data_IF_134694447194
#
_entry.id   IF_134694447194
#
_cell.length_a   1.000
_cell.length_b   1.000
_cell.length_c   1.000
_cell.angle_alpha   90.00
_cell.angle_beta   90.00
_cell.angle_gamma   90.00
#
_symmetry.space_group_name_H-M   'P 1'
#
loop_
_entity.id
_entity.type
_entity.pdbx_description
1 polymer ?
#
# COMPACT_ATOMS: atom_id res chain seq x y z
N UNK A 1 -33.30 77.95 38.76
CA UNK A 1 -32.42 76.25 38.63
C UNK A 1 -32.67 74.95 38.20
N UNK A 2 -32.52 75.50 37.01
CA UNK A 2 -33.39 73.98 36.36
C UNK A 2 -32.26 72.76 36.37
N UNK A 3 -32.96 71.89 36.74
CA UNK A 3 -32.18 70.55 36.88
C UNK A 3 -32.33 69.72 35.86
N UNK A 4 -30.93 69.57 34.95
CA UNK A 4 -30.85 69.05 33.60
C UNK A 4 -30.89 66.98 33.93
N UNK A 5 -31.51 66.41 33.92
CA UNK A 5 -31.80 64.74 33.94
C UNK A 5 -31.52 64.08 32.79
N UNK A 6 -30.01 63.46 33.12
CA UNK A 6 -29.06 63.01 32.12
C UNK A 6 -29.95 61.47 32.27
N UNK A 7 -30.49 61.06 31.28
CA UNK A 7 -30.89 59.43 30.65
C UNK A 7 -29.55 58.72 30.32
N UNK A 8 -29.23 58.35 31.11
CA UNK A 8 -28.29 57.22 30.52
C UNK A 8 -28.58 55.66 29.97
N UNK A 9 -29.39 55.49 28.68
CA UNK A 9 -29.49 54.23 28.13
C UNK A 9 -28.42 52.76 28.10
N UNK A 10 -28.87 52.00 28.91
CA UNK A 10 -27.20 51.18 29.05
C UNK A 10 -28.30 50.67 27.76
N UNK A 11 -27.38 49.83 26.72
CA UNK A 11 -27.31 49.47 25.63
C UNK A 11 -26.68 47.86 25.95
N UNK A 12 -27.21 46.92 26.76
CA UNK A 12 -27.10 45.96 26.61
C UNK A 12 -27.31 44.85 25.53
N UNK A 13 -25.71 44.80 25.13
CA UNK A 13 -25.63 43.74 23.74
C UNK A 13 -25.57 42.54 24.09
N UNK A 14 -27.11 41.53 24.24
CA UNK A 14 -26.79 40.25 24.32
C UNK A 14 -25.84 39.40 23.39
N UNK A 15 -24.64 39.16 23.63
CA UNK A 15 -24.00 38.25 23.11
C UNK A 15 -24.28 37.10 23.12
N UNK A 16 -24.98 36.71 22.05
CA UNK A 16 -25.84 34.63 21.69
C UNK A 16 -24.41 34.55 21.72
N UNK A 17 -24.22 33.17 22.13
CA UNK A 17 -22.79 32.61 21.93
C UNK A 17 -23.91 31.64 19.90
N UNK A 18 -23.03 32.40 19.01
CA UNK A 18 -23.57 31.94 17.83
C UNK A 18 -22.54 29.87 17.97
N UNK A 19 -23.19 29.04 18.48
CA UNK A 19 -22.94 27.72 18.07
C UNK A 19 -22.55 27.80 16.80
N UNK A 20 -21.25 27.64 16.46
CA UNK A 20 -21.32 27.10 14.90
C UNK A 20 -20.97 25.57 14.74
N UNK A 21 -22.13 25.95 13.87
CA UNK A 21 -22.29 24.24 13.86
C UNK A 21 -21.72 23.52 12.91
N UNK A 22 -20.99 22.60 13.87
CA UNK A 22 -19.46 21.88 13.54
C UNK A 22 -19.99 21.18 12.18
N UNK A 23 -19.74 21.23 11.05
CA UNK A 23 -19.96 20.74 9.82
C UNK A 23 -19.63 19.36 9.69
N UNK A 24 -20.29 17.78 9.72
CA UNK A 24 -19.70 16.79 9.96
C UNK A 24 -19.21 16.65 8.27
N UNK A 25 -17.71 16.75 9.16
CA UNK A 25 -17.04 15.83 7.87
C UNK A 25 -16.41 14.94 7.04
N UNK A 26 -17.55 15.07 6.37
CA UNK A 26 -17.81 13.83 5.00
C UNK A 26 -16.45 12.89 5.32
N UNK A 27 -17.04 11.22 4.86
CA UNK A 27 -16.36 10.01 5.11
C UNK A 27 -15.26 10.19 4.12
N UNK A 28 -15.52 10.71 3.10
CA UNK A 28 -14.31 10.76 2.11
C UNK A 28 -12.97 12.06 2.55
N UNK A 29 -13.69 13.20 2.88
CA UNK A 29 -12.86 13.59 3.80
C UNK A 29 -12.09 13.49 4.56
N UNK A 30 -12.12 12.45 5.78
CA UNK A 30 -11.78 12.07 6.70
C UNK A 30 -11.13 11.09 6.45
N UNK A 31 -11.04 9.69 4.76
CA UNK A 31 -10.42 9.32 4.37
C UNK A 31 -9.27 10.18 3.71
N UNK A 32 -9.17 11.01 2.85
CA UNK A 32 -8.18 12.06 2.76
C UNK A 32 -6.91 12.38 3.29
N UNK A 33 -7.83 13.01 5.16
CA UNK A 33 -7.01 13.55 6.01
C UNK A 33 -6.30 12.70 6.10
N UNK A 34 -6.54 11.41 6.41
CA UNK A 34 -5.50 9.93 6.97
C UNK A 34 -3.76 10.03 5.96
N UNK A 35 -4.18 10.12 4.36
CA UNK A 35 -2.88 10.60 3.75
C UNK A 35 -1.74 11.03 4.48
N UNK A 36 -0.47 10.93 3.92
CA UNK A 36 0.64 11.53 4.73
C UNK A 36 1.56 11.18 4.17
N UNK A 37 2.56 12.14 3.32
CA UNK A 37 2.97 12.26 2.26
C UNK A 37 4.24 11.68 2.85
N UNK A 38 4.65 12.12 4.22
CA UNK A 38 6.39 11.79 4.46
C UNK A 38 5.77 10.54 5.08
N UNK A 39 4.94 9.54 5.17
CA UNK A 39 4.51 7.62 5.26
C UNK A 39 4.44 7.53 3.80
N UNK A 40 3.94 7.98 3.02
CA UNK A 40 3.77 7.23 1.54
C UNK A 40 5.47 7.65 0.72
N UNK A 41 6.32 8.50 1.00
CA UNK A 41 7.67 8.92 1.11
C UNK A 41 8.27 7.64 1.77
N UNK A 42 8.19 7.70 2.78
CA UNK A 42 9.20 6.62 3.56
C UNK A 42 9.01 5.19 2.78
N UNK A 43 7.68 4.91 2.42
CA UNK A 43 7.10 3.51 2.11
C UNK A 43 7.92 3.16 0.93
N UNK A 44 7.73 4.30 -0.68
CA UNK A 44 8.44 4.48 -1.94
C UNK A 44 10.27 4.17 -1.51
N UNK A 45 10.78 4.67 -0.85
CA UNK A 45 12.08 4.79 -0.75
C UNK A 45 12.61 3.75 -0.19
N UNK A 46 11.85 2.91 0.92
CA UNK A 46 12.31 1.88 1.18
C UNK A 46 12.08 0.52 -0.02
N UNK A 47 11.10 0.75 -0.58
CA UNK A 47 10.59 -0.50 -1.28
C UNK A 47 11.49 -0.28 -2.76
N UNK A 48 11.83 0.94 -3.42
CA UNK A 48 12.55 1.20 -4.37
C UNK A 48 14.00 1.59 -3.80
N UNK A 49 14.50 1.06 -2.80
CA UNK A 49 16.31 0.99 -2.30
C UNK A 49 16.72 -0.13 -3.08
N UNK A 50 17.97 0.45 -3.33
CA UNK A 50 19.02 -0.43 -3.66
C UNK A 50 19.23 -1.98 -2.83
N UNK A 51 18.96 -1.47 -1.68
CA UNK A 51 19.00 -3.04 -0.51
C UNK A 51 17.73 -3.88 -1.18
N UNK A 52 17.33 -3.60 -1.68
CA UNK A 52 16.13 -4.52 -2.03
C UNK A 52 16.35 -5.13 -3.61
N UNK A 53 17.56 -4.99 -4.32
CA UNK A 53 18.14 -5.00 -5.34
C UNK A 53 16.96 -5.32 -6.72
N UNK A 54 16.07 -4.39 -6.60
CA UNK A 54 14.79 -4.65 -7.24
C UNK A 54 14.19 -5.45 -7.38
N UNK A 55 13.30 -6.11 -6.41
CA UNK A 55 12.83 -7.30 -5.22
C UNK A 55 12.02 -8.15 -6.65
N UNK A 56 13.14 -8.76 -7.20
CA UNK A 56 12.58 -9.33 -7.91
C UNK A 56 11.73 -11.08 -6.88
N UNK A 57 10.78 -11.79 -8.08
CA UNK A 57 9.45 -12.47 -7.34
C UNK A 57 10.50 -13.45 -7.63
N UNK A 58 10.31 -14.28 -6.11
CA UNK A 58 11.24 -15.26 -5.33
C UNK A 58 12.68 -15.65 -5.69
N UNK A 59 13.03 -14.01 -5.56
CA UNK A 59 14.28 -14.12 -4.44
C UNK A 59 14.55 -13.42 -2.99
N UNK A 60 15.39 -13.88 -2.28
CA UNK A 60 15.20 -12.95 -1.11
C UNK A 60 14.86 -11.97 -0.81
N UNK A 61 15.33 -11.19 -1.71
CA UNK A 61 15.10 -9.10 -1.71
C UNK A 61 13.43 -9.17 -2.09
N UNK A 62 13.02 -10.03 -2.72
CA UNK A 62 11.19 -9.91 -3.05
C UNK A 62 10.74 -10.54 -2.05
N UNK A 63 10.86 -11.70 -1.16
CA UNK A 63 10.68 -12.10 0.16
C UNK A 63 10.77 -10.86 1.07
N UNK A 64 11.99 -10.31 1.34
CA UNK A 64 11.73 -8.99 2.54
C UNK A 64 11.13 -7.53 2.03
N UNK A 65 10.90 -7.73 0.73
CA UNK A 65 9.96 -6.91 0.34
C UNK A 65 8.28 -7.15 1.23
N UNK A 66 7.88 -8.66 0.84
CA UNK A 66 6.95 -9.25 1.54
C UNK A 66 6.61 -9.29 3.06
N UNK A 67 7.90 -9.61 3.65
CA UNK A 67 7.91 -9.26 5.08
C UNK A 67 7.71 -7.88 5.51
N UNK A 68 8.11 -6.96 4.78
CA UNK A 68 8.16 -5.59 5.01
C UNK A 68 6.69 -5.23 5.04
N UNK A 69 5.78 -5.94 4.19
CA UNK A 69 4.51 -5.46 3.95
C UNK A 69 3.41 -5.86 5.46
N UNK A 70 4.07 -7.04 5.44
CA UNK A 70 3.04 -7.80 6.62
C UNK A 70 3.53 -7.04 7.83
N UNK A 71 4.34 -6.59 8.34
CA UNK A 71 4.80 -5.68 9.04
C UNK A 71 3.79 -4.38 9.30
N UNK A 72 3.72 -4.02 7.95
CA UNK A 72 3.00 -2.60 8.19
C UNK A 72 1.54 -2.73 7.97
N UNK A 73 1.05 -4.01 7.35
CA UNK A 73 -0.09 -4.31 7.26
C UNK A 73 -0.63 -4.88 8.74
N UNK A 74 0.09 -5.39 9.34
CA UNK A 74 -0.22 -5.60 11.37
C UNK A 74 -0.01 -4.66 11.94
N UNK A 75 0.67 -3.63 11.43
CA UNK A 75 0.54 -2.05 12.23
C UNK A 75 -0.21 -1.09 12.35
N UNK A 76 -1.26 -1.70 10.85
CA UNK A 76 -2.15 -1.08 10.06
C UNK A 76 -3.59 -1.31 10.88
N UNK A 77 -3.51 -2.35 11.79
CA UNK A 77 -4.44 -3.39 12.22
C UNK A 77 -5.28 -4.21 11.43
N UNK A 78 -4.89 -4.16 10.36
CA UNK A 78 -5.46 -5.02 9.67
C UNK A 78 -4.92 -6.78 9.64
N UNK A 79 -6.33 -7.77 9.40
CA UNK A 79 -6.04 -9.03 9.93
C UNK A 79 -5.86 -10.21 8.63
N UNK A 80 -5.42 -11.11 8.80
CA UNK A 80 -4.81 -11.95 8.05
C UNK A 80 -5.79 -12.87 7.17
N UNK A 81 -5.70 -12.75 5.67
CA UNK A 81 -7.06 -13.59 5.21
C UNK A 81 -7.19 -14.71 5.18
N UNK A 82 -5.84 -15.62 5.15
CA UNK A 82 -5.31 -17.14 5.45
C UNK A 82 -5.33 -17.55 6.72
N UNK A 83 -6.49 -17.95 7.48
CA UNK A 83 -6.41 -18.32 9.11
C UNK A 83 -5.28 -17.39 9.96
N UNK A 84 -3.99 -17.77 10.09
CA UNK A 84 -2.86 -16.80 10.96
C UNK A 84 -2.18 -16.10 10.00
N UNK A 85 -1.92 -16.40 9.10
CA UNK A 85 -1.21 -15.58 7.71
C UNK A 85 -1.58 -15.17 6.64
N UNK A 86 -0.62 -13.72 6.76
CA UNK A 86 -0.64 -12.87 5.64
C UNK A 86 -0.26 -13.45 4.24
N UNK A 87 0.26 -14.58 4.46
CA UNK A 87 1.10 -15.01 3.30
C UNK A 87 0.45 -16.04 2.86
N UNK A 88 0.24 -16.13 1.55
CA UNK A 88 -0.04 -17.11 0.47
C UNK A 88 0.45 -17.32 -0.14
N UNK A 89 1.83 -18.43 -0.36
CA UNK A 89 2.32 -19.31 -1.01
C UNK A 89 2.15 -19.83 -2.28
N UNK A 90 3.15 -20.17 -3.11
CA UNK A 90 2.66 -20.70 -4.44
C UNK A 90 4.01 -20.88 -5.36
N UNK A 91 4.24 -20.95 -6.56
CA UNK A 91 5.32 -21.80 -6.96
C UNK A 91 5.10 -21.32 -8.64
N UNK A 92 6.19 -20.54 -8.92
CA UNK A 92 6.41 -20.09 -10.36
C UNK A 92 7.64 -20.90 -11.19
N UNK A 93 6.72 -21.16 -12.69
CA UNK A 93 7.99 -21.94 -13.56
C UNK A 93 8.24 -21.13 -14.70
N UNK A 94 9.77 -21.20 -14.99
CA UNK A 94 10.28 -20.90 -15.97
C UNK A 94 11.07 -22.06 -16.53
N UNK A 95 11.19 -21.29 -18.04
CA UNK A 95 12.57 -22.06 -18.85
C UNK A 95 13.74 -21.55 -17.98
N UNK A 96 14.73 -22.78 -17.97
CA UNK A 96 15.87 -22.30 -17.37
C UNK A 96 16.44 -21.37 -18.08
N UNK A 97 16.72 -21.18 -19.64
CA UNK A 97 17.71 -20.51 -20.66
C UNK A 97 16.66 -19.16 -20.71
N UNK A 98 15.84 -18.79 -20.02
CA UNK A 98 15.01 -17.59 -20.71
C UNK A 98 14.68 -17.03 -19.64
N UNK A 99 15.41 -15.56 -18.93
CA UNK A 99 15.27 -14.59 -18.34
C UNK A 99 13.45 -13.70 -18.96
N UNK A 100 13.67 -13.28 -20.24
CA UNK A 100 13.16 -13.04 -20.97
C UNK A 100 11.27 -13.57 -20.74
N UNK A 101 11.10 -14.36 -20.26
CA UNK A 101 10.20 -15.52 -20.68
C UNK A 101 9.06 -15.41 -19.13
N UNK A 102 10.12 -15.17 -18.47
CA UNK A 102 8.82 -14.22 -16.55
C UNK A 102 8.55 -15.95 -16.26
N UNK A 103 7.88 -15.85 -15.02
CA UNK A 103 6.85 -16.81 -13.94
C UNK A 103 6.06 -17.75 -14.87
N UNK A 104 5.51 -18.38 -15.19
CA UNK A 104 3.74 -18.65 -15.05
C UNK A 104 3.78 -19.92 -13.98
N UNK A 105 2.19 -19.77 -13.53
CA UNK A 105 1.53 -20.50 -12.82
C UNK A 105 0.35 -21.06 -13.00
N UNK A 106 0.02 -20.69 -14.37
CA UNK A 106 -1.33 -21.37 -15.00
C UNK A 106 -0.69 -22.91 -15.32
N UNK A 107 -1.56 -24.02 -14.75
CA UNK A 107 -0.99 -25.35 -15.42
C UNK A 107 -0.74 -25.96 -16.82
N UNK A 108 -1.30 -25.51 -17.70
CA UNK A 108 -1.12 -25.55 -18.96
C UNK A 108 0.28 -25.01 -19.44
N UNK A 109 0.66 -24.08 -18.99
CA UNK A 109 2.30 -23.41 -18.88
C UNK A 109 2.87 -24.02 -18.36
N UNK A 110 2.67 -24.14 -17.30
CA UNK A 110 3.89 -25.76 -16.49
C UNK A 110 3.81 -26.76 -17.07
N UNK A 111 3.19 -27.54 -17.69
CA UNK A 111 2.75 -28.76 -18.37
C UNK A 111 3.57 -28.38 -19.62
N UNK A 112 3.93 -27.46 -20.25
CA UNK A 112 4.86 -26.92 -22.00
C UNK A 112 6.05 -26.63 -20.77
N UNK A 113 6.24 -26.26 -19.80
CA UNK A 113 7.88 -25.71 -19.45
C UNK A 113 8.28 -26.58 -18.86
N UNK A 114 7.48 -27.28 -18.06
CA UNK A 114 8.37 -29.16 -17.71
C UNK A 114 8.65 -30.40 -18.94
N UNK A 115 8.47 -29.69 -20.38
CA UNK A 115 8.90 -30.39 -21.34
C UNK A 115 10.50 -30.43 -21.35
N UNK A 116 10.76 -29.60 -21.23
CA UNK A 116 12.63 -28.93 -21.40
C UNK A 116 13.21 -28.73 -19.51
N UNK A 117 14.27 -28.48 -19.34
CA UNK A 117 14.93 -27.50 -18.46
C UNK A 117 14.11 -26.32 -17.73
N UNK A 118 14.02 -26.62 -17.01
CA UNK A 118 13.05 -25.73 -16.11
C UNK A 118 13.91 -25.03 -14.63
N UNK A 119 13.38 -23.65 -14.31
CA UNK A 119 12.95 -23.16 -12.98
C UNK A 119 12.34 -23.16 -12.33
N UNK A 120 11.82 -23.54 -11.00
CA UNK A 120 10.69 -23.00 -9.72
C UNK A 120 11.34 -22.10 -9.08
N UNK A 121 10.71 -20.94 -8.68
CA UNK A 121 10.62 -20.16 -7.43
C UNK A 121 9.09 -20.41 -6.73
N UNK A 122 10.07 -20.19 -5.47
CA UNK A 122 8.94 -20.15 -4.44
C UNK A 122 8.51 -18.45 -4.22
N UNK A 123 7.76 -18.38 -4.47
CA UNK A 123 6.29 -17.15 -4.27
C UNK A 123 6.01 -16.93 -3.68
N UNK A 124 4.97 -15.80 -3.29
CA UNK A 124 3.99 -15.38 -2.37
C UNK A 124 2.94 -14.26 -2.66
N UNK A 125 1.76 -14.28 -2.18
CA UNK A 125 1.22 -12.99 -2.43
C UNK A 125 0.96 -12.54 -1.20
N UNK A 126 0.96 -11.47 -0.84
CA UNK A 126 0.67 -10.69 0.91
C UNK A 126 -0.67 -10.21 0.77
N UNK A 127 -1.65 -10.82 1.89
CA UNK A 127 -2.99 -10.70 1.76
C UNK A 127 -3.69 -10.31 3.42
N UNK A 128 -4.27 -9.00 3.34
CA UNK A 128 -5.14 -9.02 4.28
C UNK A 128 -6.43 -8.31 3.93
N UNK A 129 -7.28 -8.28 5.13
CA UNK A 129 -8.64 -7.78 5.16
C UNK A 129 -8.49 -6.86 5.91
N UNK A 130 -9.61 -5.69 5.64
CA UNK A 130 -9.87 -4.56 6.66
C UNK A 130 -11.61 -5.42 6.58
N UNK A 131 -12.03 -5.38 8.34
CA UNK A 131 -13.39 -5.69 8.10
C UNK A 131 -14.52 -4.30 7.80
N UNK A 132 -15.36 -4.41 6.73
CA UNK A 132 -15.91 -3.52 6.33
C UNK A 132 -17.42 -3.73 7.50
N UNK A 133 -18.57 -2.31 7.15
CA UNK A 133 -19.89 -2.50 7.62
C UNK A 133 -20.87 -3.55 7.35
N UNK A 134 -20.79 -4.01 5.43
CA UNK A 134 -21.41 -4.75 5.49
C UNK A 134 -20.88 -5.78 4.99
N UNK A 135 -21.07 -7.36 5.58
CA UNK A 135 -20.27 -7.84 5.29
C UNK A 135 -20.31 -8.85 4.21
N UNK A 136 -21.75 -8.41 3.09
CA UNK A 136 -21.85 -9.39 2.00
C UNK A 136 -21.46 -8.40 0.84
N UNK A 137 -20.42 -7.50 0.78
CA UNK A 137 -19.55 -6.65 -0.16
C UNK A 137 -18.80 -6.95 -0.16
N UNK A 138 -17.81 -7.64 -1.00
CA UNK A 138 -16.16 -7.48 -1.38
C UNK A 138 -15.56 -6.77 -2.09
N UNK A 139 -14.88 -5.91 -1.46
CA UNK A 139 -13.82 -4.59 -2.44
C UNK A 139 -12.12 -5.14 -2.07
N UNK A 140 -11.81 -5.82 -3.66
CA UNK A 140 -10.51 -6.74 -3.45
C UNK A 140 -9.77 -4.90 -4.29
N UNK A 141 -8.73 -4.35 -3.55
CA UNK A 141 -7.66 -3.60 -3.74
C UNK A 141 -6.22 -4.20 -3.79
N UNK A 142 -5.64 -4.16 -4.95
CA UNK A 142 -4.31 -5.04 -5.44
C UNK A 142 -3.37 -4.23 -6.18
N UNK A 143 -2.04 -4.39 -5.41
CA UNK A 143 -0.91 -3.61 -6.36
C UNK A 143 0.54 -4.99 -6.12
N UNK A 144 1.01 -5.43 -7.29
CA UNK A 144 2.40 -6.02 -7.32
C UNK A 144 3.16 -5.32 -6.21
N UNK A 145 4.25 -5.72 -5.65
CA UNK A 145 5.04 -5.10 -4.69
C UNK A 145 6.86 -5.62 -5.77
N UNK A 146 6.67 -6.68 -6.32
CA UNK A 146 8.07 -7.35 -7.07
C UNK A 146 8.35 -6.37 -8.07
N UNK A 147 9.70 -6.21 -8.38
CA UNK A 147 9.99 -5.72 -9.83
C UNK A 147 10.71 -6.51 -10.36
N UNK A 148 12.15 -5.99 -11.29
CA UNK A 148 12.73 -6.93 -12.01
C UNK A 148 14.25 -7.18 -11.46
N UNK A 149 14.33 -6.75 -10.44
CA UNK A 149 15.76 -7.63 -9.95
C UNK A 149 16.48 -6.49 -10.47
N UNK A 150 17.74 -7.03 -10.31
CA UNK A 150 19.03 -6.42 -11.08
C UNK A 150 19.86 -7.07 -12.04
N UNK A 151 20.68 -6.58 -12.96
CA UNK A 151 21.25 -6.99 -13.91
C UNK A 151 22.88 -6.57 -14.12
N UNK A 152 23.69 -7.59 -13.44
CA UNK A 152 24.51 -7.25 -13.13
C UNK A 152 25.68 -6.90 -14.28
N UNK A 153 25.39 -7.52 -15.99
CA UNK A 153 25.91 -7.00 -17.22
C UNK A 153 25.55 -5.37 -17.34
N UNK A 154 24.75 -4.39 -16.65
CA UNK A 154 24.55 -3.06 -17.10
C UNK A 154 25.60 -2.67 -16.39
N UNK A 155 26.08 -1.21 -17.25
CA UNK A 155 27.76 -0.64 -17.02
C UNK A 155 27.11 0.26 -15.67
N UNK A 156 26.48 0.83 -15.86
CA UNK A 156 25.99 2.16 -14.62
C UNK A 156 24.96 1.38 -13.35
N UNK A 157 23.47 2.09 -14.08
CA UNK A 157 22.63 1.73 -12.69
C UNK A 157 22.06 0.55 -13.64
N UNK A 158 22.49 -0.51 -12.48
CA UNK A 158 21.86 -1.98 -12.81
C UNK A 158 20.87 -2.80 -11.96
N UNK A 159 20.24 -1.89 -11.14
CA UNK A 159 19.30 -1.91 -9.90
C UNK A 159 17.89 -1.62 -10.98
N UNK A 160 16.69 -2.58 -11.00
CA UNK A 160 15.62 -1.88 -11.35
C UNK A 160 14.69 -1.71 -9.75
N UNK A 161 14.84 -0.20 -9.42
CA UNK A 161 14.59 0.09 -8.19
C UNK A 161 12.72 -0.20 -8.47
N UNK A 162 12.23 0.34 -9.23
CA UNK A 162 10.68 0.12 -9.60
C UNK A 162 10.01 0.94 -8.56
N UNK A 163 10.29 2.20 -8.22
CA UNK A 163 9.50 3.11 -7.44
C UNK A 163 8.40 4.05 -8.16
N UNK A 164 7.82 3.64 -9.52
CA UNK A 164 6.77 3.93 -10.30
C UNK A 164 6.04 2.75 -10.64
N UNK A 165 6.76 1.55 -11.07
CA UNK A 165 6.66 0.09 -11.43
C UNK A 165 6.60 -0.40 -10.14
N UNK A 166 6.54 -1.13 -8.63
CA UNK A 166 5.13 -0.28 -8.66
C UNK A 166 4.93 -0.10 -7.16
N UNK A 167 6.19 0.34 -6.82
CA UNK A 167 6.23 0.84 -5.03
C UNK A 167 5.24 1.69 -5.19
N UNK A 168 4.86 2.61 -5.61
CA UNK A 168 3.33 3.98 -6.07
C UNK A 168 2.22 3.07 -5.67
N UNK A 169 1.74 2.44 -6.81
CA UNK A 169 0.98 1.28 -6.38
C UNK A 169 0.66 0.90 -4.90
N UNK A 170 1.74 0.03 -4.88
CA UNK A 170 1.50 -0.33 -3.20
C UNK A 170 1.41 0.48 -2.30
N UNK A 171 2.16 1.79 -1.83
CA UNK A 171 2.02 3.34 -1.11
C UNK A 171 0.29 3.62 -1.16
N UNK A 172 -0.07 3.69 -2.56
CA UNK A 172 -1.72 3.96 -2.77
C UNK A 172 -2.58 3.14 -1.78
N UNK A 173 -2.06 1.58 -2.22
CA UNK A 173 -3.04 0.52 -1.04
C UNK A 173 -2.52 0.96 0.53
N UNK A 174 -1.55 0.97 0.69
CA UNK A 174 -1.44 0.81 1.98
C UNK A 174 -1.82 2.76 2.59
N UNK A 175 -2.53 3.47 1.99
CA UNK A 175 -3.18 4.94 2.21
C UNK A 175 -4.54 4.72 2.19
N UNK A 176 -5.26 3.71 1.34
CA UNK A 176 -7.01 3.67 2.20
C UNK A 176 -7.12 3.15 3.16
#
# INVERSE_FOLDING_TARGET
MKKLFLLIALFVVAIMPVEAKKEKVKPEQKGLATINIAKAKAHVEFLASDVLKGREAGTEWGHIAGEYLVAVLKQMGATPLFGNSFVQPFKGYSLYYSKASGYTVVPEGIEQIKKGPYRVANMHNVLAKIEGKNPDEIVVVGAHYDHLGYDPMLADDFIYNGADDNASGVVALLSL
#
